data_IF_998098630711
#
_entry.id   IF_998098630711
#
_cell.length_a   1.000
_cell.length_b   1.000
_cell.length_c   1.000
_cell.angle_alpha   90.00
_cell.angle_beta   90.00
_cell.angle_gamma   90.00
#
_symmetry.space_group_name_H-M   'P 1'
#
loop_
_entity.id
_entity.type
_entity.pdbx_description
1 polymer ?
#
# COMPACT_ATOMS: atom_id res chain seq x y z
N UNK A 1 -24.30 -19.25 -46.75
CA UNK A 1 -23.59 -18.64 -45.89
C UNK A 1 -23.65 -18.79 -44.07
N UNK A 2 -23.10 -20.06 -44.11
CA UNK A 2 -23.01 -20.15 -42.37
C UNK A 2 -21.45 -19.89 -42.33
N UNK A 3 -20.56 -19.79 -43.25
CA UNK A 3 -19.04 -19.57 -42.62
C UNK A 3 -18.78 -18.44 -42.06
N UNK A 4 -19.36 -17.19 -42.66
CA UNK A 4 -18.61 -15.77 -41.79
C UNK A 4 -19.87 -16.01 -40.48
N UNK A 5 -20.88 -16.62 -40.22
CA UNK A 5 -21.23 -16.69 -38.56
C UNK A 5 -20.62 -17.50 -37.55
N UNK A 6 -19.25 -18.52 -37.53
CA UNK A 6 -18.47 -19.54 -37.18
C UNK A 6 -17.21 -18.56 -37.22
N UNK A 7 -16.93 -17.72 -38.14
CA UNK A 7 -15.98 -17.02 -37.51
C UNK A 7 -15.84 -15.79 -36.66
N UNK A 8 -17.23 -15.19 -36.74
CA UNK A 8 -17.55 -13.94 -35.70
C UNK A 8 -17.87 -14.68 -34.30
N UNK A 9 -18.82 -15.85 -34.58
CA UNK A 9 -18.59 -16.76 -33.01
C UNK A 9 -17.43 -16.99 -32.53
N UNK A 10 -16.24 -17.38 -33.55
CA UNK A 10 -14.89 -17.78 -32.70
C UNK A 10 -14.08 -16.66 -31.83
N UNK A 11 -14.32 -15.17 -32.29
CA UNK A 11 -13.73 -14.15 -32.26
C UNK A 11 -14.33 -13.92 -30.75
N UNK A 12 -15.38 -13.92 -30.66
CA UNK A 12 -15.96 -13.63 -28.85
C UNK A 12 -15.54 -14.68 -28.12
N UNK A 13 -14.86 -16.05 -28.34
CA UNK A 13 -14.32 -16.38 -26.88
C UNK A 13 -12.47 -16.31 -26.88
N UNK A 14 -12.66 -14.85 -27.98
CA UNK A 14 -10.98 -14.70 -27.85
C UNK A 14 -10.61 -13.28 -26.79
N UNK A 15 -11.46 -13.37 -25.76
CA UNK A 15 -11.39 -12.14 -24.96
C UNK A 15 -9.76 -12.23 -24.34
N UNK A 16 -9.34 -10.93 -24.85
CA UNK A 16 -7.92 -10.53 -24.35
C UNK A 16 -8.02 -11.32 -22.79
N UNK A 17 -7.03 -11.71 -22.27
CA UNK A 17 -6.38 -12.25 -21.08
C UNK A 17 -6.55 -10.52 -20.18
N UNK A 18 -7.42 -10.05 -19.40
CA UNK A 18 -7.03 -9.10 -18.86
C UNK A 18 -6.08 -9.46 -17.34
N UNK A 19 -5.24 -9.82 -17.51
CA UNK A 19 -4.06 -9.59 -16.32
C UNK A 19 -4.58 -8.47 -15.09
N UNK A 20 -5.28 -8.35 -14.41
CA UNK A 20 -6.02 -7.04 -13.58
C UNK A 20 -4.85 -7.71 -11.90
N UNK A 21 -3.46 -7.77 -12.27
CA UNK A 21 -2.53 -7.62 -11.39
C UNK A 21 -1.10 -7.01 -11.60
N UNK A 22 -1.75 -5.99 -11.60
CA UNK A 22 -0.47 -4.99 -11.02
C UNK A 22 -1.06 -3.82 -10.56
N UNK A 23 -2.20 -3.77 -9.19
CA UNK A 23 -2.16 -2.81 -8.16
C UNK A 23 -1.29 -2.81 -7.61
N UNK A 24 -0.86 -1.72 -7.24
CA UNK A 24 0.78 -1.10 -7.09
C UNK A 24 0.77 -1.72 -5.73
N UNK A 25 2.14 -2.68 -5.74
CA UNK A 25 3.12 -2.93 -4.48
C UNK A 25 3.48 -1.94 -4.08
N UNK A 26 2.70 -0.84 -3.51
CA UNK A 26 3.27 0.20 -3.09
C UNK A 26 3.25 -0.03 -1.64
N UNK A 27 4.28 0.03 -0.99
CA UNK A 27 4.03 0.09 0.24
C UNK A 27 4.12 1.70 0.45
N UNK A 28 2.92 1.88 1.60
CA UNK A 28 2.34 3.33 1.89
C UNK A 28 2.88 3.86 2.75
N UNK A 29 3.89 4.79 2.47
CA UNK A 29 4.44 5.19 3.71
C UNK A 29 4.71 6.88 3.57
N UNK A 30 4.01 7.59 4.92
CA UNK A 30 4.01 8.88 4.63
C UNK A 30 4.74 9.71 5.42
N UNK A 31 4.91 10.83 4.43
CA UNK A 31 6.10 12.11 5.29
C UNK A 31 5.31 13.07 6.33
N UNK A 32 6.06 13.54 7.45
CA UNK A 32 5.11 13.41 8.25
C UNK A 32 6.12 15.01 8.52
N UNK A 33 5.71 16.45 8.50
CA UNK A 33 6.48 17.40 8.56
C UNK A 33 5.91 17.76 9.96
N UNK A 34 7.32 18.11 10.64
CA UNK A 34 7.02 18.90 12.27
C UNK A 34 8.46 19.90 12.62
N UNK A 35 8.06 20.78 12.26
CA UNK A 35 9.34 22.05 12.53
C UNK A 35 9.94 22.22 11.22
N UNK A 36 10.94 22.14 11.27
CA UNK A 36 12.01 21.82 10.37
C UNK A 36 12.36 20.60 9.85
N UNK A 37 11.87 19.41 10.06
CA UNK A 37 12.35 18.13 10.38
C UNK A 37 10.76 17.23 9.34
N UNK A 38 11.63 16.28 8.18
CA UNK A 38 10.72 15.09 7.23
C UNK A 38 11.07 14.18 7.97
N UNK A 39 9.53 13.25 8.84
CA UNK A 39 9.92 12.15 9.31
C UNK A 39 8.83 11.26 8.69
N UNK A 40 9.58 9.96 8.14
CA UNK A 40 8.59 9.20 7.27
C UNK A 40 8.27 7.90 8.31
N UNK A 41 6.83 8.17 8.66
CA UNK A 41 6.05 7.17 8.79
C UNK A 41 5.53 6.13 8.25
N UNK A 42 5.68 4.85 8.73
CA UNK A 42 5.46 3.59 8.00
C UNK A 42 5.04 2.26 9.06
N UNK A 43 4.15 1.77 8.34
CA UNK A 43 3.23 0.73 9.44
C UNK A 43 3.50 -0.84 9.05
N UNK A 44 3.73 -1.84 9.76
CA UNK A 44 3.42 -3.37 9.24
C UNK A 44 2.48 -4.08 10.11
N UNK A 45 2.17 -4.66 9.89
CA UNK A 45 1.10 -6.02 10.14
C UNK A 45 1.34 -6.95 9.69
N UNK A 46 1.58 -7.93 10.80
CA UNK A 46 1.54 -9.28 10.40
C UNK A 46 0.76 -10.24 9.90
N UNK A 47 -0.99 -9.82 9.76
CA UNK A 47 -1.66 -10.46 9.26
C UNK A 47 -2.12 -10.42 7.82
N UNK A 48 -2.68 -10.83 6.83
CA UNK A 48 -3.35 -10.53 5.90
C UNK A 48 -2.33 -11.66 4.85
N UNK A 49 -3.02 -11.35 3.30
CA UNK A 49 -2.11 -12.04 2.37
C UNK A 49 -0.74 -11.48 2.36
N UNK A 50 -0.01 -10.27 2.21
CA UNK A 50 1.05 -9.71 1.69
C UNK A 50 1.26 -9.33 3.23
N UNK A 51 2.53 -10.52 3.45
CA UNK A 51 3.45 -10.30 4.95
C UNK A 51 4.31 -8.94 4.50
N UNK A 52 4.78 -8.52 3.26
CA UNK A 52 5.66 -7.66 3.25
C UNK A 52 5.73 -6.15 2.94
N UNK A 53 3.76 -5.95 3.05
CA UNK A 53 3.70 -4.18 3.10
C UNK A 53 3.20 -3.66 3.77
N UNK A 54 3.85 -2.48 3.46
CA UNK A 54 3.93 -1.28 4.24
C UNK A 54 2.67 -0.69 4.51
N UNK A 55 2.02 -0.05 4.94
CA UNK A 55 0.88 0.91 5.80
C UNK A 55 0.87 2.07 6.10
N UNK A 56 0.45 3.14 6.09
CA UNK A 56 0.77 4.53 6.52
C UNK A 56 -0.71 4.50 7.12
N UNK A 57 -1.98 4.93 6.78
CA UNK A 57 -3.10 6.00 7.00
C UNK A 57 -4.26 4.63 7.46
N UNK A 58 -4.24 3.73 6.64
CA UNK A 58 -5.28 2.66 6.80
C UNK A 58 -4.27 1.44 6.93
N UNK A 59 -5.13 0.59 8.28
CA UNK A 59 -4.34 -0.60 8.37
C UNK A 59 -5.87 -1.39 8.39
N UNK A 60 -6.13 -2.21 7.54
CA UNK A 60 -7.12 -3.25 7.27
C UNK A 60 -7.26 -3.96 8.21
N UNK A 61 -6.63 -4.89 9.24
CA UNK A 61 -6.95 -5.47 10.43
C UNK A 61 -6.62 -5.31 11.69
N UNK A 62 -7.43 -5.70 12.58
CA UNK A 62 -7.57 -5.39 14.25
C UNK A 62 -6.67 -6.30 14.49
N UNK A 63 -5.10 -5.89 14.63
CA UNK A 63 -4.12 -7.12 15.08
C UNK A 63 -3.02 -6.12 15.30
N UNK A 64 -2.00 -6.81 15.78
CA UNK A 64 -0.64 -5.79 16.53
C UNK A 64 0.00 -5.52 14.86
N UNK A 65 0.45 -4.01 14.83
CA UNK A 65 0.81 -3.19 14.51
C UNK A 65 2.20 -2.43 14.67
N UNK A 66 2.93 -2.75 14.00
CA UNK A 66 4.52 -1.86 13.86
C UNK A 66 4.43 -0.84 13.53
N UNK A 67 4.85 0.19 14.13
CA UNK A 67 5.21 1.65 13.56
C UNK A 67 6.48 2.03 13.11
N UNK A 68 7.34 2.33 12.22
CA UNK A 68 8.57 2.79 11.84
C UNK A 68 8.41 4.28 11.77
N UNK A 69 9.10 4.66 12.53
CA UNK A 69 9.58 6.53 12.45
C UNK A 69 11.00 6.59 12.38
N UNK A 70 11.11 6.95 10.77
CA UNK A 70 12.33 7.64 10.63
C UNK A 70 12.15 8.46 10.10
N UNK A 71 13.64 9.69 10.12
CA UNK A 71 14.14 11.52 9.89
C UNK A 71 14.53 11.04 8.33
N UNK A 72 14.15 11.58 7.63
CA UNK A 72 14.87 12.08 6.33
C UNK A 72 15.81 13.29 6.43
N UNK A 73 16.12 13.96 7.17
CA UNK A 73 16.33 15.52 7.01
C UNK A 73 17.17 15.64 8.30
N UNK A 74 17.44 15.33 9.71
CA UNK A 74 17.91 16.02 10.62
C UNK A 74 18.25 14.54 11.57
N UNK A 75 19.04 14.35 12.60
CA UNK A 75 19.57 13.21 13.34
C UNK A 75 18.61 13.56 14.79
N UNK A 76 17.51 12.73 14.96
CA UNK A 76 16.54 12.35 15.84
C UNK A 76 16.97 11.99 17.36
N UNK A 77 18.44 11.50 17.82
CA UNK A 77 19.42 10.89 18.77
C UNK A 77 18.86 11.76 19.98
N UNK A 78 18.97 13.15 19.90
CA UNK A 78 19.09 14.19 20.93
C UNK A 78 17.44 14.84 20.65
N UNK A 79 16.58 14.47 20.39
CA UNK A 79 15.01 14.99 20.11
C UNK A 79 13.94 13.28 21.36
N UNK A 80 12.93 14.51 21.70
CA UNK A 80 12.08 12.97 22.53
C UNK A 80 10.72 13.60 21.11
N UNK A 81 10.18 12.35 20.86
CA UNK A 81 9.47 12.02 20.40
C UNK A 81 8.10 11.71 21.05
N UNK A 82 7.21 12.22 20.91
CA UNK A 82 5.68 11.75 21.74
C UNK A 82 4.44 11.32 20.37
N UNK A 83 4.37 10.06 20.44
CA UNK A 83 3.35 9.52 20.26
C UNK A 83 1.93 9.37 20.89
N UNK A 84 0.61 9.97 20.24
CA UNK A 84 -0.76 10.53 20.70
C UNK A 84 -1.56 9.42 19.86
N UNK A 85 -2.26 8.32 20.16
CA UNK A 85 -2.92 7.48 19.64
C UNK A 85 -4.39 8.32 19.57
N UNK A 86 -4.97 8.83 18.76
CA UNK A 86 -6.31 9.62 18.71
C UNK A 86 -7.23 8.36 18.37
N UNK A 87 -8.68 8.57 18.96
CA UNK A 87 -9.63 8.15 18.63
C UNK A 87 -10.79 8.88 17.79
N UNK A 88 -11.07 8.48 17.06
CA UNK A 88 -11.82 8.97 15.84
C UNK A 88 -13.85 8.48 16.08
#
# INVERSE_FOLDING_TARGET
MLKPLVIVSLMMFLSSAVYAHAGPHGNDECLVHVGDTDLRLSGYQFKGTNPDRHYCRHFPHLTRIIIKIDSLTADLSKKSIQLQLLKR
#
